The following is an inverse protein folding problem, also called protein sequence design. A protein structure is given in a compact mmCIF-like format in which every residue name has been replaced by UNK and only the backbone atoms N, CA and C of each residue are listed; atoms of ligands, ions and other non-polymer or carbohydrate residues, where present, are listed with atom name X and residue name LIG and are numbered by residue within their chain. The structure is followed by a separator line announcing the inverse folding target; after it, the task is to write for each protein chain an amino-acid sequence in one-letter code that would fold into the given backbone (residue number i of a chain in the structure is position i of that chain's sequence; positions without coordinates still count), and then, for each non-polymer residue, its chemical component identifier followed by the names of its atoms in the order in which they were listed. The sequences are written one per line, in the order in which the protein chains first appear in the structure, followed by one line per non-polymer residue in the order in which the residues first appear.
data_IF_951575367761
#
_entry.id   IF_951575367761
#
_cell.length_a   1.000
_cell.length_b   1.000
_cell.length_c   1.000
_cell.angle_alpha   90.00
_cell.angle_beta   90.00
_cell.angle_gamma   90.00
#
_symmetry.space_group_name_H-M   'P 1'
#
loop_
_entity.id
_entity.type
_entity.pdbx_description
1 polymer ?
#
# COMPACT_ATOMS: atom_id res chain seq x y z
N UNK A 1 32.70 -6.27 28.79
CA UNK A 1 32.20 -7.19 27.99
C UNK A 1 31.34 -6.44 27.42
N UNK A 2 31.10 -6.14 26.01
CA UNK A 2 30.55 -5.34 24.72
C UNK A 2 29.43 -6.59 25.18
N UNK A 3 28.06 -5.76 25.20
CA UNK A 3 27.13 -6.14 24.32
C UNK A 3 27.22 -6.20 23.23
N UNK A 4 27.60 -7.48 22.57
CA UNK A 4 26.80 -7.59 20.97
C UNK A 4 25.91 -7.76 20.80
N UNK A 5 25.43 -6.28 20.64
CA UNK A 5 24.00 -5.85 20.26
C UNK A 5 23.51 -7.21 19.22
N UNK A 6 22.88 -7.84 19.50
CA UNK A 6 21.74 -9.31 18.54
C UNK A 6 21.26 -7.99 17.69
N UNK A 7 22.28 -8.31 16.59
CA UNK A 7 21.83 -6.99 15.14
C UNK A 7 20.50 -8.18 14.97
N UNK A 8 19.31 -7.96 15.05
CA UNK A 8 18.26 -8.67 14.32
C UNK A 8 18.40 -7.78 13.36
N UNK A 9 18.57 -8.97 12.24
CA UNK A 9 18.27 -8.52 10.81
C UNK A 9 17.14 -8.04 10.51
N UNK A 10 16.73 -6.93 10.41
CA UNK A 10 15.12 -6.63 10.02
C UNK A 10 15.63 -5.47 9.11
N UNK A 11 15.00 -6.02 7.85
CA UNK A 11 14.85 -5.22 6.52
C UNK A 11 13.51 -4.78 5.99
N UNK A 12 13.13 -3.82 6.36
CA UNK A 12 11.29 -3.01 6.15
C UNK A 12 11.81 -2.93 5.03
N UNK A 13 10.50 -2.45 3.79
CA UNK A 13 10.46 -2.08 2.53
C UNK A 13 8.76 -1.76 2.43
N UNK A 14 8.81 -0.23 2.42
CA UNK A 14 7.56 0.63 2.20
C UNK A 14 7.53 1.21 0.62
N UNK A 15 6.33 1.56 0.29
CA UNK A 15 6.54 2.68 -0.80
C UNK A 15 6.25 4.36 -0.20
N UNK A 16 6.35 5.60 -0.92
CA UNK A 16 6.12 6.55 0.04
C UNK A 16 4.67 6.91 -0.77
N UNK A 17 3.94 6.87 -1.95
CA UNK A 17 2.67 6.03 -2.49
C UNK A 17 2.13 5.09 -1.63
N UNK A 18 0.93 5.65 -1.47
CA UNK A 18 -0.37 4.50 -1.01
C UNK A 18 -0.56 3.78 -2.64
N UNK A 19 -0.59 2.18 -1.62
CA UNK A 19 -0.28 1.47 -3.08
C UNK A 19 -0.92 1.10 -4.17
N UNK A 20 -0.70 2.17 -4.95
CA UNK A 20 -1.34 3.04 -6.08
C UNK A 20 -0.63 3.48 -6.55
N UNK A 21 0.00 3.54 -8.07
CA UNK A 21 0.63 4.28 -8.79
C UNK A 21 0.32 4.21 -10.08
N UNK A 22 0.16 5.39 -10.87
CA UNK A 22 0.19 5.06 -12.43
C UNK A 22 1.52 5.23 -12.99
N UNK A 23 1.24 4.09 -14.36
CA UNK A 23 2.47 3.79 -14.73
C UNK A 23 2.96 4.73 -15.45
N UNK A 24 4.45 4.96 -15.48
CA UNK A 24 5.12 6.12 -15.95
C UNK A 24 5.39 6.66 -15.11
N UNK A 25 4.97 6.95 -13.68
CA UNK A 25 5.69 7.72 -12.75
C UNK A 25 6.55 7.32 -11.65
N UNK A 26 7.37 8.35 -10.70
CA UNK A 26 8.72 7.36 -10.32
C UNK A 26 7.64 6.92 -9.14
N UNK A 27 8.07 5.92 -8.44
CA UNK A 27 7.69 4.87 -6.88
C UNK A 27 8.91 5.07 -6.18
N UNK A 28 8.51 6.09 -5.37
CA UNK A 28 9.89 6.00 -4.43
C UNK A 28 9.25 5.20 -3.28
N UNK A 29 10.57 3.85 -2.93
CA UNK A 29 10.50 2.73 -2.58
C UNK A 29 11.49 3.21 -1.60
N UNK A 30 11.60 2.83 0.01
CA UNK A 30 12.29 3.40 1.32
C UNK A 30 12.16 2.01 1.96
N UNK A 31 13.17 1.83 2.93
CA UNK A 31 12.72 1.27 4.46
C UNK A 31 13.95 1.01 5.36
N UNK A 32 14.05 0.58 5.61
CA UNK A 32 15.34 0.08 6.79
C UNK A 32 16.18 -1.32 6.98
N UNK A 33 17.25 -1.29 6.53
CA UNK A 33 18.29 -2.71 6.81
C UNK A 33 19.21 -2.27 7.66
N UNK A 34 20.36 -3.40 8.19
CA UNK A 34 21.59 -3.28 8.82
C UNK A 34 22.29 -1.71 8.37
N UNK A 35 23.19 -1.21 9.19
CA UNK A 35 23.85 -0.09 8.50
C UNK A 35 24.85 -0.65 7.72
N UNK A 36 25.42 0.01 6.97
CA UNK A 36 26.16 -0.41 5.80
C UNK A 36 26.07 -1.72 4.91
N UNK A 37 24.51 -2.24 4.87
CA UNK A 37 23.99 -3.13 4.41
C UNK A 37 23.69 -3.43 2.76
N UNK A 38 24.04 -4.18 2.62
CA UNK A 38 23.51 -4.61 0.54
C UNK A 38 22.26 -4.60 0.47
N UNK A 39 21.28 -4.00 0.30
CA UNK A 39 19.57 -4.33 -0.03
C UNK A 39 19.98 -4.59 -1.81
N UNK A 40 19.30 -5.91 -1.75
CA UNK A 40 19.09 -6.28 -3.12
C UNK A 40 17.43 -6.35 -3.61
N UNK A 41 17.29 -5.54 -4.66
CA UNK A 41 16.19 -5.25 -4.93
C UNK A 41 15.11 -5.82 -6.36
N UNK A 42 14.30 -6.17 -6.34
CA UNK A 42 13.70 -7.10 -7.59
C UNK A 42 12.34 -7.21 -7.39
N UNK A 43 11.34 -7.40 -8.35
CA UNK A 43 9.74 -7.77 -8.59
C UNK A 43 9.24 -8.78 -9.34
N UNK A 44 7.90 -8.92 -9.00
CA UNK A 44 7.51 -10.18 -9.61
C UNK A 44 5.77 -9.34 -10.55
N UNK A 45 5.62 -10.15 -10.67
CA UNK A 45 4.00 -9.46 -11.30
C UNK A 45 3.39 -10.13 -12.55
N UNK A 46 2.26 -10.07 -12.85
CA UNK A 46 1.55 -10.46 -14.10
C UNK A 46 2.66 -10.70 -15.49
N UNK A 47 2.88 -11.54 -16.53
CA UNK A 47 3.29 -11.79 -17.45
C UNK A 47 5.05 -11.49 -17.39
N UNK A 48 5.54 -11.61 -15.84
CA UNK A 48 6.92 -11.22 -15.40
C UNK A 48 7.54 -13.16 -15.00
N UNK A 49 9.03 -13.08 -15.17
CA UNK A 49 9.60 -14.75 -15.00
C UNK A 49 9.40 -14.81 -13.45
N UNK A 50 8.99 -16.02 -12.81
CA UNK A 50 8.32 -16.61 -11.47
C UNK A 50 9.66 -15.91 -10.81
N UNK A 51 11.02 -16.01 -10.96
CA UNK A 51 11.57 -15.30 -10.43
C UNK A 51 11.81 -14.47 -10.17
N UNK A 52 10.95 -13.25 -10.83
CA UNK A 52 11.40 -12.25 -10.32
C UNK A 52 12.54 -11.47 -11.57
N UNK A 53 12.68 -9.54 -11.70
CA UNK A 53 13.35 -8.72 -12.09
C UNK A 53 13.59 -7.72 -11.88
N UNK A 54 14.51 -7.23 -12.20
CA UNK A 54 15.51 -6.46 -12.04
C UNK A 54 14.89 -5.17 -11.96
N UNK A 55 14.39 -3.89 -11.05
CA UNK A 55 13.91 -2.31 -11.13
C UNK A 55 14.33 -1.59 -12.74
N UNK A 56 15.38 -2.29 -12.70
CA UNK A 56 15.93 -0.91 -13.72
C UNK A 56 15.85 -1.15 -14.93
N UNK A 57 15.47 -2.24 -15.72
CA UNK A 57 15.64 -2.98 -16.72
C UNK A 57 14.64 -3.83 -16.99
N UNK A 58 13.83 -4.38 -16.21
CA UNK A 58 12.80 -5.87 -16.38
C UNK A 58 13.66 -7.11 -17.27
N UNK A 59 15.07 -6.85 -16.34
CA UNK A 59 15.90 -8.38 -17.08
C UNK A 59 15.84 -9.23 -15.71
N UNK A 60 15.32 -10.58 -16.14
CA UNK A 60 15.45 -11.72 -14.99
C UNK A 60 16.73 -11.51 -13.78
N UNK A 61 16.39 -11.92 -12.84
CA UNK A 61 17.35 -12.12 -11.49
C UNK A 61 17.64 -13.66 -11.73
N UNK A 62 19.09 -13.36 -10.85
CA UNK A 62 20.06 -14.81 -10.91
C UNK A 62 20.81 -14.79 -9.72
N UNK A 63 20.02 -16.17 -8.64
CA UNK A 63 20.29 -16.14 -7.29
C UNK A 63 21.69 -16.57 -7.46
N UNK A 64 22.60 -15.64 -6.29
CA UNK A 64 23.85 -15.60 -6.41
C UNK A 64 24.86 -14.76 -7.33
N UNK A 65 24.09 -14.02 -7.85
CA UNK A 65 24.63 -12.97 -9.13
C UNK A 65 24.37 -11.54 -8.67
N UNK A 66 25.05 -11.21 -8.02
CA UNK A 66 24.07 -9.62 -7.65
C UNK A 66 24.15 -8.52 -8.27
N UNK A 67 25.19 -8.86 -9.98
CA UNK A 67 24.91 -7.91 -10.56
C UNK A 67 23.57 -7.51 -11.30
N UNK A 68 22.87 -8.71 -11.37
CA UNK A 68 21.21 -9.14 -11.37
C UNK A 68 20.34 -8.38 -11.11
N UNK A 69 20.48 -8.00 -9.79
CA UNK A 69 19.76 -7.03 -9.00
C UNK A 69 19.75 -5.85 -9.28
N UNK A 70 18.66 -5.03 -8.64
CA UNK A 70 19.10 -3.61 -8.48
C UNK A 70 19.43 -3.42 -6.80
N UNK A 71 20.67 -2.71 -6.45
CA UNK A 71 21.28 -2.39 -5.40
C UNK A 71 21.25 -1.53 -4.71
N UNK A 72 20.80 -1.25 -3.08
CA UNK A 72 20.97 -0.05 -2.42
C UNK A 72 21.76 -0.38 -1.06
N UNK A 73 22.74 0.74 -0.47
CA UNK A 73 23.14 0.46 0.32
C UNK A 73 22.28 1.44 1.29
N UNK A 74 22.04 0.75 2.56
CA UNK A 74 21.32 1.55 4.46
C UNK A 74 22.62 2.38 4.36
N UNK A 75 22.21 3.64 4.48
CA UNK A 75 22.94 4.99 5.15
C UNK A 75 23.39 4.42 6.91
N UNK A 76 23.99 5.52 7.41
CA UNK A 76 24.80 5.29 8.45
C UNK A 76 23.34 5.55 9.94
N UNK A 77 22.40 5.25 9.72
CA UNK A 77 21.18 5.16 10.19
C UNK A 77 20.38 3.77 9.83
N UNK A 78 20.69 3.04 9.03
CA UNK A 78 20.10 2.28 8.12
C UNK A 78 18.70 2.23 7.84
N UNK A 79 18.88 2.90 7.23
CA UNK A 79 17.85 3.62 6.01
C UNK A 79 18.24 3.60 4.46
N UNK A 80 17.40 2.86 3.44
CA UNK A 80 17.56 3.21 2.68
C UNK A 80 16.59 3.92 1.69
N UNK A 81 16.61 3.94 0.12
CA UNK A 81 15.28 4.95 -0.40
C UNK A 81 15.94 4.53 -2.06
N UNK A 82 15.07 4.34 -2.82
CA UNK A 82 15.25 3.63 -4.44
C UNK A 82 14.09 4.39 -4.79
N UNK A 83 14.25 4.85 -5.86
CA UNK A 83 13.37 5.88 -6.99
C UNK A 83 13.01 4.68 -8.46
N UNK A 84 11.50 4.25 -8.26
CA UNK A 84 11.48 3.15 -9.37
C UNK A 84 10.77 3.86 -10.35
N UNK A 85 11.58 3.47 -11.74
CA UNK A 85 11.16 4.43 -12.63
C UNK A 85 10.14 3.09 -13.40
N UNK A 86 8.95 3.34 -13.54
CA UNK A 86 8.03 2.70 -14.20
C UNK A 86 7.73 2.67 -15.57
N UNK A 87 8.30 4.02 -16.24
CA UNK A 87 8.25 4.27 -17.04
C UNK A 87 9.41 3.90 -18.63
N UNK A 88 8.96 2.71 -19.36
CA UNK A 88 9.65 1.95 -20.45
C UNK A 88 10.46 0.93 -20.16
N UNK A 89 9.60 0.30 -19.23
CA UNK A 89 10.20 -1.18 -18.54
C UNK A 89 8.96 -2.29 -19.56
N UNK A 90 8.36 -2.17 -20.31
CA UNK A 90 7.74 -2.56 -20.98
C UNK A 90 6.69 -3.43 -20.19
N UNK A 91 6.72 -3.69 -18.51
CA UNK A 91 5.47 -3.99 -18.22
C UNK A 91 4.02 -3.80 -18.21
N UNK A 92 3.52 -4.54 -17.66
CA UNK A 92 1.41 -4.17 -18.15
C UNK A 92 1.09 -3.55 -16.85
N UNK A 93 -0.26 -2.94 -16.85
CA UNK A 93 -1.04 -2.60 -15.72
C UNK A 93 -0.88 -3.29 -15.05
N UNK A 94 -1.12 -3.97 -13.60
CA UNK A 94 -1.35 -4.83 -12.62
C UNK A 94 -0.43 -4.85 -11.52
N UNK A 95 -1.06 -5.82 -10.54
CA UNK A 95 -0.16 -5.96 -9.11
C UNK A 95 0.95 -6.64 -8.84
N UNK A 96 1.91 -5.74 -8.65
CA UNK A 96 3.20 -6.12 -8.54
C UNK A 96 3.88 -6.29 -7.29
N UNK A 97 4.67 -7.47 -6.48
CA UNK A 97 5.15 -7.61 -5.90
C UNK A 97 6.52 -6.97 -5.62
N UNK A 98 6.87 -6.18 -4.91
CA UNK A 98 8.31 -5.62 -4.44
C UNK A 98 8.97 -6.28 -3.58
N UNK A 99 10.48 -6.81 -3.88
CA UNK A 99 11.17 -7.96 -2.71
C UNK A 99 12.58 -6.78 -2.53
N UNK A 100 12.85 -6.57 -0.94
CA UNK A 100 13.88 -5.92 -0.52
C UNK A 100 14.74 -7.42 0.46
N UNK A 101 15.88 -7.86 0.08
CA UNK A 101 16.57 -8.70 0.43
C UNK A 101 18.09 -8.83 0.72
N UNK A 102 18.61 -9.09 1.93
CA UNK A 102 19.98 -8.78 2.28
C UNK A 102 21.00 -9.77 1.14
N UNK A 103 20.11 -10.55 0.66
CA UNK A 103 21.02 -12.11 -0.32
C UNK A 103 20.39 -11.45 -1.91
N UNK A 104 21.60 -11.24 -2.97
CA UNK A 104 21.32 -12.11 -4.47
C UNK A 104 20.72 -13.56 -4.59
N UNK A 105 19.22 -12.80 -4.36
CA UNK A 105 18.70 -14.59 -4.00
C UNK A 105 16.71 -14.13 -4.76
N UNK A 106 16.94 -14.81 -5.92
CA UNK A 106 15.51 -15.22 -6.61
C UNK A 106 14.46 -15.34 -5.99
N UNK A 107 12.81 -15.23 -6.26
CA UNK A 107 11.84 -15.32 -5.72
C UNK A 107 12.04 -16.40 -5.08
N UNK A 108 12.05 -17.38 -5.92
CA UNK A 108 11.95 -19.31 -5.79
C UNK A 108 13.18 -19.60 -4.51
N UNK A 109 14.01 -18.86 -4.51
CA UNK A 109 15.33 -19.07 -3.78
C UNK A 109 15.52 -18.38 -2.19
N UNK A 110 14.49 -17.02 -2.19
CA UNK A 110 14.78 -16.14 -0.71
C UNK A 110 14.83 -17.40 0.33
N UNK A 111 13.86 -18.18 0.58
CA UNK A 111 13.63 -19.11 1.83
C UNK A 111 14.99 -20.25 1.94
N UNK A 112 15.34 -20.84 0.71
CA UNK A 112 16.60 -21.70 1.04
C UNK A 112 18.06 -21.26 0.74
N UNK A 113 18.05 -19.71 0.18
CA UNK A 113 18.94 -19.24 0.86
C UNK A 113 19.38 -18.54 2.37
N UNK A 114 18.08 -18.75 3.29
CA UNK A 114 18.04 -18.53 4.16
C UNK A 114 18.02 -16.59 4.34
N UNK A 115 17.82 -16.03 3.39
CA UNK A 115 17.74 -14.65 3.27
C UNK A 115 16.76 -13.75 4.01
N UNK A 116 16.77 -13.00 4.56
CA UNK A 116 16.14 -11.69 5.49
C UNK A 116 15.20 -11.42 4.30
N UNK A 117 14.50 -10.79 4.43
CA UNK A 117 13.39 -9.79 3.45
C UNK A 117 12.43 -9.21 4.02
N UNK A 118 12.19 -8.41 2.64
CA UNK A 118 10.74 -7.53 3.14
C UNK A 118 9.91 -7.83 1.81
N UNK A 119 8.99 -7.93 1.36
CA UNK A 119 7.78 -7.79 0.35
C UNK A 119 6.51 -6.48 0.58
N UNK A 120 6.58 -5.86 -0.60
CA UNK A 120 5.51 -4.28 -0.89
C UNK A 120 4.98 -5.16 -2.04
N UNK A 121 3.04 -5.20 -2.08
CA UNK A 121 2.62 -4.89 -2.97
C UNK A 121 2.55 -3.42 -3.76
N UNK A 122 2.63 -3.02 -4.60
CA UNK A 122 2.62 -1.91 -5.78
C UNK A 122 1.40 -2.30 -6.95
N UNK A 123 0.23 -1.75 -6.98
CA UNK A 123 -0.46 -1.60 -7.69
C UNK A 123 -0.07 -0.61 -9.14
N UNK A 124 0.11 -0.93 -10.19
CA UNK A 124 0.21 0.26 -11.34
C UNK A 124 -0.95 0.06 -12.14
N UNK A 125 -1.47 1.05 -12.13
CA UNK A 125 -2.63 1.51 -13.15
C UNK A 125 -2.74 2.55 -14.08
N UNK A 126 -2.99 2.07 -15.83
CA UNK A 126 -2.73 2.79 -16.73
C UNK A 126 -3.13 4.53 -15.89
N UNK A 127 -2.03 5.48 -16.93
CA UNK A 127 -2.94 6.51 -16.90
C UNK A 127 -4.75 6.96 -17.14
N UNK A 128 -5.15 7.81 -16.60
CA UNK A 128 -6.51 7.78 -16.80
C UNK A 128 -6.76 8.96 -17.47
N UNK A 129 -7.29 8.70 -19.10
CA UNK A 129 -7.64 10.17 -19.48
C UNK A 129 -8.85 10.46 -19.15
N UNK A 130 -8.67 11.18 -18.27
CA UNK A 130 -10.51 12.31 -18.26
C UNK A 130 -10.88 13.05 -19.22
N UNK A 131 -11.79 12.25 -20.24
CA UNK A 131 -12.41 13.20 -21.34
C UNK A 131 -13.54 13.76 -20.10
N UNK A 132 -13.19 15.40 -20.12
CA UNK A 132 -14.57 16.20 -19.38
C UNK A 132 -15.08 16.21 -20.64
N UNK A 133 -16.32 15.42 -20.31
CA UNK A 133 -17.43 15.23 -21.76
C UNK A 133 -18.27 16.58 -20.41
N UNK A 134 -18.24 17.98 -20.84
CA UNK A 134 -19.04 18.51 -20.12
C UNK A 134 -20.39 18.65 -20.31
N UNK A 135 -20.96 18.39 -18.98
CA UNK A 135 -22.13 18.05 -19.02
C UNK A 135 -22.74 19.41 -18.08
N UNK A 136 -22.80 20.43 -19.17
CA UNK A 136 -23.47 21.68 -18.66
C UNK A 136 -24.86 21.18 -17.75
N UNK A 137 -24.51 20.53 -16.58
CA UNK A 137 -25.94 20.66 -15.81
C UNK A 137 -26.74 22.07 -15.12
N UNK A 138 -27.13 22.75 -16.09
CA UNK A 138 -28.15 24.36 -15.77
C UNK A 138 -28.41 24.23 -14.14
N UNK A 139 -27.91 24.54 -13.23
CA UNK A 139 -28.40 24.79 -12.06
C UNK A 139 -30.05 25.69 -12.18
N UNK A 140 -30.66 25.27 -12.38
CA UNK A 140 -32.41 25.54 -12.02
C UNK A 140 -32.55 25.95 -11.00
N UNK A 141 -32.10 26.67 -9.76
CA UNK A 141 -32.46 27.77 -8.88
C UNK A 141 -34.17 27.50 -8.40
N UNK A 142 -34.96 26.78 -7.51
CA UNK A 142 -36.08 26.63 -7.23
C UNK A 142 -36.40 26.88 -5.73
N UNK A 143 -36.72 27.94 -5.57
CA UNK A 143 -36.81 28.75 -4.43
C UNK A 143 -38.15 28.74 -3.95
N UNK A 144 -38.44 27.81 -3.01
CA UNK A 144 -39.44 28.21 -1.83
C UNK A 144 -40.88 28.71 -1.78
N UNK A 145 -42.14 28.23 -2.27
CA UNK A 145 -43.26 28.60 -1.46
C UNK A 145 -43.95 27.58 -1.01
N UNK A 146 -44.32 27.61 0.97
CA UNK A 146 -44.96 27.22 1.74
C UNK A 146 -47.02 27.79 0.88
N UNK A 147 -47.75 27.17 1.28
CA UNK A 147 -49.31 27.58 2.10
C UNK A 147 -49.61 26.05 2.66
N UNK A 148 -49.47 26.32 4.10
CA UNK A 148 -50.30 27.44 5.47
C UNK A 148 -51.88 26.44 5.47
N UNK A 149 -52.07 25.58 6.16
CA UNK A 149 -53.72 25.85 6.88
C UNK A 149 -55.02 24.65 6.60
N UNK A 150 -54.85 23.31 6.72
CA UNK A 150 -56.00 23.09 7.91
C UNK A 150 -55.58 21.99 8.85
N UNK A 151 -55.76 22.18 10.19
CA UNK A 151 -55.91 21.50 10.85
C UNK A 151 -57.77 21.83 12.19
N UNK A 152 -58.65 20.97 12.44
CA UNK A 152 -58.07 20.32 13.38
C UNK A 152 -58.86 18.55 13.22
N UNK A 153 -58.40 17.90 13.80
CA UNK A 153 -59.09 16.64 14.53
C UNK A 153 -60.35 16.08 15.23
N UNK A 154 -60.75 15.11 15.27
CA UNK A 154 -61.14 15.05 16.81
C UNK A 154 -61.07 13.31 16.68
N UNK A 155 -60.31 12.32 17.58
CA UNK A 155 -60.40 12.07 18.94
C UNK A 155 -61.29 10.87 18.73
N UNK A 156 -61.31 9.36 19.08
CA UNK A 156 -61.30 8.25 19.98
C UNK A 156 -60.45 7.98 20.89
N UNK A 157 -60.64 7.30 22.16
CA UNK A 157 -60.16 7.29 23.34
C UNK A 157 -59.47 6.08 23.64
N UNK A 158 -58.08 6.20 24.04
CA UNK A 158 -57.89 4.89 25.12
C UNK A 158 -56.72 3.46 24.74
N UNK A 159 -55.71 4.32 25.19
CA UNK A 159 -55.24 3.45 26.25
C UNK A 159 -53.41 4.03 26.68
N UNK A 160 -53.38 4.28 27.90
CA UNK A 160 -52.06 4.55 28.68
C UNK A 160 -51.57 3.47 28.88
N UNK A 161 -50.42 3.40 28.70
CA UNK A 161 -49.05 4.80 29.36
C UNK A 161 -47.69 4.44 29.12
N UNK A 162 -47.19 5.41 29.44
CA UNK A 162 -45.61 5.37 28.92
C UNK A 162 -44.76 5.35 30.59
N UNK A 163 -43.59 4.97 30.88
CA UNK A 163 -42.55 5.64 30.51
C UNK A 163 -41.42 4.78 30.00
N UNK A 164 -40.12 4.91 29.34
CA UNK A 164 -39.24 5.47 30.01
C UNK A 164 -37.90 5.50 29.28
N UNK A 165 -37.24 6.62 28.80
CA UNK A 165 -35.85 6.97 28.28
C UNK A 165 -35.05 5.59 27.97
N UNK A 166 -34.87 5.54 26.81
CA UNK A 166 -33.22 5.33 26.56
C UNK A 166 -32.89 5.63 25.75
N UNK A 167 -31.33 6.45 25.92
CA UNK A 167 -30.05 6.91 25.12
C UNK A 167 -29.94 6.44 23.75
N UNK A 168 -29.60 7.49 23.23
CA UNK A 168 -29.05 7.02 21.72
C UNK A 168 -27.64 6.59 21.98
N UNK A 169 -27.17 5.27 21.22
CA UNK A 169 -25.48 4.70 21.41
C UNK A 169 -24.97 6.26 19.96
N UNK A 170 -23.97 6.64 21.13
CA UNK A 170 -22.66 6.87 20.34
C UNK A 170 -21.72 5.90 19.69
N UNK A 171 -21.85 6.11 18.10
CA UNK A 171 -20.79 5.62 17.51
C UNK A 171 -19.66 5.43 17.66
N UNK A 172 -18.60 5.09 18.52
CA UNK A 172 -17.78 5.04 18.79
C UNK A 172 -16.12 4.91 17.17
N UNK A 173 -15.18 5.77 17.27
CA UNK A 173 -14.53 6.02 16.20
C UNK A 173 -13.59 4.89 15.83
N UNK A 174 -13.71 3.89 14.86
CA UNK A 174 -12.63 2.99 14.84
C UNK A 174 -11.30 3.22 15.00
N UNK A 175 -10.44 3.06 16.01
CA UNK A 175 -9.32 3.46 15.86
C UNK A 175 -8.46 2.38 15.11
N UNK A 176 -7.80 2.87 14.13
CA UNK A 176 -6.98 2.07 13.73
C UNK A 176 -5.85 1.29 13.91
N UNK A 177 -5.92 0.08 14.63
CA UNK A 177 -5.05 -0.70 15.27
C UNK A 177 -4.09 -1.25 14.25
N UNK A 178 -2.93 -0.61 14.04
CA UNK A 178 -1.69 -0.95 13.12
C UNK A 178 -0.93 -2.58 13.53
N UNK A 179 -1.37 -3.53 13.56
CA UNK A 179 -1.05 -4.78 13.49
C UNK A 179 -0.14 -4.94 12.80
N UNK A 180 1.55 -4.72 13.57
CA UNK A 180 2.76 -5.20 13.04
C UNK A 180 2.82 -6.87 13.26
N UNK A 181 2.78 -7.92 11.63
CA UNK A 181 2.56 -9.17 12.26
C UNK A 181 3.99 -9.42 11.99
N UNK A 182 4.88 -9.26 13.04
CA UNK A 182 6.11 -10.49 13.08
C UNK A 182 6.22 -11.82 12.87
N UNK A 183 6.26 -11.81 12.28
CA UNK A 183 6.28 -13.42 11.56
C UNK A 183 7.16 -14.11 12.16
N UNK A 184 7.99 -14.83 13.40
CA UNK A 184 8.85 -15.73 13.44
C UNK A 184 8.80 -17.12 13.29
N UNK A 185 9.22 -17.92 12.04
CA UNK A 185 9.25 -19.30 11.80
C UNK A 185 10.09 -19.88 12.59
N UNK A 186 9.54 -20.66 13.47
CA UNK A 186 10.68 -21.81 14.18
C UNK A 186 10.91 -22.46 12.96
#
# INVERSE_FOLDING_TARGET
MHLVSACLLLISLVAAVAAGAVMGEEVELMGTATEGETVYLFFTGPNLPAGGVNLENAATVETGNPDTFTTVTADDKGRWRYRWKTAGLGIDPGTYTVYASDHPAARDDLSASGAVYSMLSVTLRRPGLFLETGEEERTETEKQETPEDLEPEPREPGEQETPTTRAAPSIIGVAAALALLIRRCV
#
